data_IF_752726345312
#
_entry.id   IF_752726345312
#
_cell.length_a   1.000
_cell.length_b   1.000
_cell.length_c   1.000
_cell.angle_alpha   90.00
_cell.angle_beta   90.00
_cell.angle_gamma   90.00
#
_symmetry.space_group_name_H-M   'P 1'
#
loop_
_entity.id
_entity.type
_entity.pdbx_description
1 polymer ?
#
# COMPACT_ATOMS: atom_id res chain seq x y z
N UNK A 1 -6.71 -1.79 18.28
CA UNK A 1 -5.89 -0.59 18.57
C UNK A 1 -5.23 0.02 17.73
N UNK A 2 -4.48 1.13 17.67
CA UNK A 2 -3.79 2.09 16.78
C UNK A 2 -2.43 1.02 16.39
N UNK A 3 -1.83 0.23 16.89
CA UNK A 3 -0.89 -0.28 16.62
C UNK A 3 -1.53 -1.85 15.20
N UNK A 4 -2.40 -2.43 15.89
CA UNK A 4 -3.39 -3.12 14.59
C UNK A 4 -4.01 -2.61 13.39
N UNK A 5 -4.57 -1.01 13.96
CA UNK A 5 -4.80 -0.43 12.20
C UNK A 5 -3.40 -0.30 11.56
N UNK A 6 -2.16 0.24 12.40
CA UNK A 6 -1.06 0.19 11.60
C UNK A 6 -0.31 -0.84 10.62
N UNK A 7 -0.29 -1.96 11.72
CA UNK A 7 -0.17 -3.21 11.13
C UNK A 7 -1.23 -3.82 10.10
N UNK A 8 -1.85 -4.09 10.30
CA UNK A 8 -2.74 -4.78 9.83
C UNK A 8 -4.33 -3.54 9.18
N UNK A 9 -4.37 -2.38 8.64
CA UNK A 9 -5.69 -1.77 8.39
C UNK A 9 -6.88 -2.30 8.55
N UNK A 10 -7.02 -3.72 7.46
CA UNK A 10 -8.10 -4.23 6.99
C UNK A 10 -8.81 -4.91 8.24
N UNK A 11 -7.76 -5.82 8.94
CA UNK A 11 -8.32 -6.64 10.21
C UNK A 11 -8.73 -5.46 11.13
N UNK A 12 -7.94 -4.71 11.29
CA UNK A 12 -8.25 -3.46 12.55
C UNK A 12 -9.74 -3.08 12.12
N UNK A 13 -9.81 -2.98 10.72
CA UNK A 13 -11.52 -2.22 10.55
C UNK A 13 -12.52 -3.13 10.65
N UNK A 14 -12.32 -4.70 10.65
CA UNK A 14 -13.30 -5.88 10.60
C UNK A 14 -13.61 -6.21 12.79
N UNK A 15 -12.80 -6.06 13.21
CA UNK A 15 -12.81 -5.43 14.57
C UNK A 15 -13.43 -3.90 15.25
N UNK A 16 -13.17 -3.23 14.47
CA UNK A 16 -13.67 -1.81 14.69
C UNK A 16 -15.31 -1.57 14.45
N UNK A 17 -15.63 -2.72 13.25
CA UNK A 17 -17.20 -2.93 12.76
C UNK A 17 -17.71 -3.91 13.64
N UNK A 18 -17.08 -4.63 14.11
CA UNK A 18 -18.09 -5.62 15.18
C UNK A 18 -18.52 -4.59 16.46
N UNK A 19 -17.49 -3.88 16.92
CA UNK A 19 -18.06 -2.92 17.98
C UNK A 19 -18.98 -1.93 17.40
N UNK A 20 -18.49 -1.52 16.23
CA UNK A 20 -19.78 -0.31 16.28
C UNK A 20 -21.69 -1.30 15.86
N UNK A 21 -21.41 -2.67 15.43
CA UNK A 21 -22.50 -3.23 15.23
C UNK A 21 -22.81 -3.47 16.72
N UNK A 22 -22.50 -3.60 17.47
CA UNK A 22 -22.58 -3.80 18.83
C UNK A 22 -23.37 -2.50 19.57
N UNK A 23 -22.78 -1.31 19.03
CA UNK A 23 -23.93 -0.06 19.40
C UNK A 23 -24.67 0.03 18.62
N UNK A 24 -25.13 -0.12 17.13
CA UNK A 24 -26.32 -0.10 16.25
C UNK A 24 -27.32 -1.13 17.53
N UNK A 25 -26.74 -2.54 17.58
CA UNK A 25 -27.88 -2.97 18.20
C UNK A 25 -28.32 -2.84 19.72
N UNK A 26 -27.40 -1.72 20.16
CA UNK A 26 -27.87 -1.22 21.40
C UNK A 26 -28.93 -0.10 20.98
N UNK A 27 -28.96 0.57 20.10
CA UNK A 27 -29.94 1.56 19.58
C UNK A 27 -29.28 2.66 20.02
N UNK A 28 -27.88 2.59 19.99
CA UNK A 28 -27.54 4.22 20.18
C UNK A 28 -26.81 4.64 18.88
N UNK A 29 -27.06 6.12 18.72
CA UNK A 29 -26.80 6.70 17.89
C UNK A 29 -25.29 7.60 18.06
N UNK A 30 -24.32 7.74 19.37
CA UNK A 30 -23.19 8.17 19.38
C UNK A 30 -22.36 7.22 20.40
N UNK A 31 -21.34 7.14 19.54
CA UNK A 31 -20.20 6.04 20.68
C UNK A 31 -19.46 7.22 21.15
N UNK A 32 -19.43 6.64 22.56
CA UNK A 32 -18.51 7.84 23.32
C UNK A 32 -17.40 7.22 23.79
N UNK A 33 -16.20 7.41 23.14
CA UNK A 33 -14.15 6.92 23.14
C UNK A 33 -13.71 7.45 23.86
N UNK A 34 -13.46 7.08 25.42
CA UNK A 34 -12.59 7.72 26.19
C UNK A 34 -10.77 7.87 25.85
N UNK A 35 -10.38 6.90 24.82
CA UNK A 35 -8.97 6.60 24.21
C UNK A 35 -8.67 7.76 22.57
N UNK A 36 -7.85 8.91 22.75
CA UNK A 36 -8.16 9.17 21.45
C UNK A 36 -7.83 8.21 19.98
N UNK A 37 -6.95 7.47 20.59
CA UNK A 37 -6.39 6.06 19.39
C UNK A 37 -7.52 5.44 19.46
N UNK A 38 -8.47 5.25 20.29
CA UNK A 38 -9.64 4.07 20.07
C UNK A 38 -10.90 4.80 19.38
N UNK A 39 -10.99 5.88 19.50
CA UNK A 39 -11.73 7.05 18.85
C UNK A 39 -11.51 6.93 17.07
N UNK A 40 -9.76 7.35 16.65
CA UNK A 40 -9.60 7.44 15.53
C UNK A 40 -9.70 6.36 15.07
N UNK A 41 -9.44 5.16 15.61
CA UNK A 41 -10.19 3.89 14.79
C UNK A 41 -11.44 3.74 14.73
N UNK A 42 -12.15 4.23 15.66
CA UNK A 42 -13.80 3.85 15.54
C UNK A 42 -14.17 4.38 14.25
N UNK A 43 -13.88 5.95 14.36
CA UNK A 43 -13.86 7.06 13.08
C UNK A 43 -13.62 6.54 11.80
N UNK A 44 -12.36 6.12 11.49
CA UNK A 44 -11.65 5.34 10.50
C UNK A 44 -12.78 4.05 9.94
N UNK A 45 -12.68 3.20 11.07
CA UNK A 45 -13.81 2.22 10.22
C UNK A 45 -15.46 2.37 10.28
N UNK A 46 -15.81 3.46 10.92
CA UNK A 46 -16.93 3.87 10.33
C UNK A 46 -16.97 4.84 8.90
N UNK A 47 -16.20 5.19 8.99
CA UNK A 47 -16.23 5.84 7.34
C UNK A 47 -15.90 4.88 6.30
N UNK A 48 -14.94 4.13 6.47
CA UNK A 48 -14.54 2.74 5.73
C UNK A 48 -15.92 1.94 5.28
N UNK A 49 -16.49 1.40 6.51
CA UNK A 49 -17.51 0.45 6.45
C UNK A 49 -19.23 1.24 6.25
N UNK A 50 -18.96 2.27 6.37
CA UNK A 50 -20.33 3.59 5.76
C UNK A 50 -21.42 3.39 7.21
N UNK A 51 -21.17 3.46 8.37
CA UNK A 51 -21.89 2.65 9.65
C UNK A 51 -23.10 3.46 9.89
N UNK A 52 -22.64 5.09 9.23
CA UNK A 52 -23.37 6.38 9.71
C UNK A 52 -23.78 6.61 11.57
N UNK A 53 -22.39 6.19 11.98
CA UNK A 53 -22.87 6.47 13.71
C UNK A 53 -21.74 7.73 14.06
N UNK A 54 -22.11 8.50 15.10
CA UNK A 54 -21.08 9.50 15.48
C UNK A 54 -20.69 8.96 16.75
N UNK A 55 -19.13 9.19 16.51
CA UNK A 55 -17.85 8.69 17.13
C UNK A 55 -17.19 9.86 17.46
N UNK A 56 -17.40 10.04 18.77
CA UNK A 56 -16.95 11.20 19.60
C UNK A 56 -15.56 11.23 20.63
N UNK A 57 -14.69 11.75 21.18
CA UNK A 57 -13.84 11.71 21.96
C UNK A 57 -14.68 12.42 23.44
N UNK A 58 -14.28 11.24 24.71
CA UNK A 58 -14.71 12.46 25.72
C UNK A 58 -14.09 14.02 26.21
N UNK A 59 -13.67 14.15 25.84
CA UNK A 59 -12.98 15.72 26.18
C UNK A 59 -13.22 16.72 25.01
N UNK A 60 -14.11 16.38 23.82
CA UNK A 60 -14.93 16.83 22.79
C UNK A 60 -16.23 16.76 23.08
N UNK A 61 -16.87 15.71 23.63
CA UNK A 61 -18.01 15.80 23.89
C UNK A 61 -18.31 16.39 25.45
N UNK A 62 -17.56 16.52 26.31
CA UNK A 62 -17.87 17.56 27.41
C UNK A 62 -17.34 19.06 27.40
N UNK A 63 -16.58 19.16 26.02
CA UNK A 63 -16.01 20.92 26.11
C UNK A 63 -17.52 21.50 25.03
N UNK A 64 -18.03 20.36 24.08
CA UNK A 64 -19.51 20.76 23.66
C UNK A 64 -20.66 20.75 24.54
N UNK A 65 -20.53 20.16 25.79
CA UNK A 65 -21.90 20.18 26.85
C UNK A 65 -21.21 21.14 27.67
N UNK A 66 -20.15 21.88 27.83
CA UNK A 66 -19.80 23.02 28.51
C UNK A 66 -19.96 24.44 27.59
N UNK A 67 -20.51 24.24 26.54
CA UNK A 67 -20.48 25.24 25.13
C UNK A 67 -19.73 26.06 24.29
N UNK A 68 -19.25 25.23 24.71
CA UNK A 68 -17.21 25.45 23.90
C UNK A 68 -17.67 24.21 22.69
N UNK A 69 -17.39 25.54 21.33
CA UNK A 69 -17.90 24.46 19.87
C UNK A 69 -15.68 24.37 19.10
N UNK A 70 -15.25 23.53 19.36
CA UNK A 70 -14.21 23.27 18.84
C UNK A 70 -14.26 22.67 16.72
N UNK A 71 -13.44 23.15 16.13
CA UNK A 71 -13.31 22.67 14.99
C UNK A 71 -13.27 21.28 15.36
N UNK A 72 -13.51 19.73 14.34
CA UNK A 72 -13.51 18.70 14.11
C UNK A 72 -12.05 18.72 13.20
N UNK A 73 -10.85 17.73 13.96
CA UNK A 73 -9.74 17.50 13.14
C UNK A 73 -9.94 16.31 12.28
N UNK A 74 -10.81 15.40 12.55
CA UNK A 74 -10.85 14.21 11.88
C UNK A 74 -10.65 14.25 10.37
N UNK A 75 -11.76 15.19 10.02
CA UNK A 75 -11.55 15.22 8.16
C UNK A 75 -10.04 15.33 7.93
N UNK A 76 -9.22 16.31 8.21
CA UNK A 76 -7.84 16.55 7.47
C UNK A 76 -7.21 15.42 8.03
N UNK A 77 -7.33 14.73 9.01
CA UNK A 77 -6.19 13.67 10.14
C UNK A 77 -6.45 12.90 9.17
N UNK A 78 -8.11 12.20 8.94
CA UNK A 78 -8.45 11.37 7.85
C UNK A 78 -7.83 11.38 6.57
N UNK A 79 -7.53 12.45 5.80
CA UNK A 79 -7.01 12.55 4.75
C UNK A 79 -4.92 12.21 4.62
N UNK A 80 -4.62 12.55 5.70
CA UNK A 80 -3.18 12.41 5.86
C UNK A 80 -3.42 10.33 6.28
N UNK A 81 -4.39 9.88 6.73
CA UNK A 81 -3.96 8.84 7.52
C UNK A 81 -4.57 7.71 5.59
N UNK A 82 -5.59 7.94 4.90
CA UNK A 82 -5.59 7.96 3.96
C UNK A 82 -4.29 7.73 2.58
N UNK A 83 -3.55 8.51 3.33
CA UNK A 83 -1.78 8.41 2.54
C UNK A 83 -1.00 7.07 2.67
N UNK A 84 -1.20 7.67 4.61
CA UNK A 84 -0.30 6.67 5.11
C UNK A 84 -0.96 4.55 4.52
N UNK A 85 -2.40 4.40 4.81
CA UNK A 85 -2.74 3.30 4.32
C UNK A 85 -2.52 3.12 3.02
N UNK A 86 -3.04 4.21 1.94
CA UNK A 86 -1.88 3.95 0.82
C UNK A 86 -0.74 3.62 0.48
N UNK A 87 0.38 3.83 0.83
CA UNK A 87 1.41 3.54 1.30
C UNK A 87 1.75 2.29 2.13
N UNK A 88 0.85 2.05 3.09
CA UNK A 88 1.28 0.29 3.55
C UNK A 88 1.02 -0.70 2.67
N UNK A 89 0.00 -0.37 1.58
CA UNK A 89 -0.78 -1.30 0.75
C UNK A 89 0.51 -1.31 0.07
N UNK A 90 0.98 -0.23 -0.86
CA UNK A 90 1.99 -0.39 -1.38
C UNK A 90 3.16 -0.91 -1.33
N UNK A 91 3.58 -0.80 0.09
CA UNK A 91 4.35 -1.95 0.81
C UNK A 91 4.27 -3.53 0.71
N UNK A 92 2.77 -3.89 0.74
CA UNK A 92 2.92 -5.33 0.61
C UNK A 92 3.26 -6.01 -0.87
N UNK A 93 3.31 -7.56 -0.35
CA UNK A 93 3.78 -7.85 -1.67
C UNK A 93 3.50 -8.42 -3.17
N UNK A 94 1.93 -7.46 -2.79
CA UNK A 94 0.19 -7.91 -3.72
C UNK A 94 0.64 -6.23 -4.12
N UNK A 95 0.46 -5.18 -3.02
CA UNK A 95 0.67 -3.84 -3.70
C UNK A 95 2.07 -3.84 -4.82
N UNK A 96 3.53 -4.19 -4.18
CA UNK A 96 4.38 -3.93 -5.03
C UNK A 96 4.24 -4.87 -6.12
N UNK A 97 3.63 -5.96 -6.58
CA UNK A 97 3.30 -6.72 -7.56
C UNK A 97 2.70 -6.00 -8.37
N UNK A 98 1.89 -4.94 -7.69
CA UNK A 98 0.69 -4.10 -8.90
C UNK A 98 1.49 -3.14 -9.51
N UNK A 99 2.31 -2.37 -8.65
CA UNK A 99 3.11 -0.78 -9.36
C UNK A 99 4.35 -1.93 -10.13
N UNK A 100 5.11 -3.02 -9.89
CA UNK A 100 5.66 -3.37 -11.05
C UNK A 100 5.08 -3.78 -12.19
N UNK A 101 3.62 -3.58 -12.06
CA UNK A 101 3.29 -4.21 -13.46
C UNK A 101 3.29 -3.19 -14.08
N UNK A 102 3.19 -1.86 -13.29
CA UNK A 102 3.28 -1.02 -14.51
C UNK A 102 3.96 -0.28 -15.14
N UNK A 103 5.34 -0.96 -14.68
CA UNK A 103 6.54 -0.43 -15.05
C UNK A 103 7.36 -1.93 -15.54
N UNK A 104 7.03 -2.53 -16.14
CA UNK A 104 7.68 -3.68 -16.92
C UNK A 104 8.78 -3.05 -17.91
N UNK A 105 8.16 -2.06 -18.94
CA UNK A 105 9.10 -1.56 -19.81
C UNK A 105 10.23 -1.27 -19.34
N UNK A 106 10.53 -0.27 -18.16
CA UNK A 106 11.61 0.45 -17.59
C UNK A 106 12.21 -0.66 -16.66
N UNK A 107 11.54 -1.87 -15.94
CA UNK A 107 12.33 -2.89 -15.51
C UNK A 107 13.32 -3.74 -16.15
N UNK A 108 12.30 -3.77 -17.70
CA UNK A 108 13.31 -4.69 -18.38
C UNK A 108 14.34 -4.31 -18.72
N UNK A 109 14.02 -2.53 -19.05
CA UNK A 109 15.42 -1.97 -19.92
C UNK A 109 16.61 -2.01 -18.69
N UNK A 110 16.16 -1.95 -17.56
CA UNK A 110 16.84 -1.80 -16.10
C UNK A 110 18.16 -3.00 -16.49
N UNK A 111 17.65 -3.94 -16.50
CA UNK A 111 18.18 -5.58 -16.46
C UNK A 111 19.46 -5.44 -17.30
N UNK A 112 20.64 -5.88 -16.09
CA UNK A 112 22.17 -5.81 -16.86
C UNK A 112 22.69 -6.97 -17.58
N UNK A 113 23.56 -6.28 -18.15
CA UNK A 113 24.43 -7.63 -19.20
C UNK A 113 23.83 -7.75 -20.36
N UNK A 114 22.58 -6.46 -20.65
CA UNK A 114 21.38 -7.27 -21.81
C UNK A 114 20.62 -8.17 -21.73
N UNK A 115 20.02 -8.57 -20.60
CA UNK A 115 19.40 -9.56 -20.41
C UNK A 115 17.93 -9.31 -20.71
N UNK A 116 17.50 -7.88 -20.70
CA UNK A 116 16.20 -7.65 -20.92
C UNK A 116 16.17 -7.53 -22.48
N UNK A 117 16.96 -7.15 -23.35
CA UNK A 117 16.83 -7.61 -24.68
C UNK A 117 16.60 -9.18 -25.28
N UNK A 118 17.31 -9.81 -24.41
CA UNK A 118 17.44 -11.49 -24.27
C UNK A 118 16.11 -11.95 -24.25
N UNK A 119 15.64 -10.97 -23.13
CA UNK A 119 14.48 -12.02 -22.38
C UNK A 119 13.21 -11.12 -23.48
N UNK A 120 12.97 -9.96 -24.19
CA UNK A 120 12.08 -9.50 -25.16
C UNK A 120 12.17 -10.88 -26.69
N UNK A 121 13.13 -10.76 -26.94
CA UNK A 121 14.14 -11.52 -27.75
C UNK A 121 12.44 -13.18 -27.72
N UNK A 122 13.54 -13.59 -26.91
CA UNK A 122 12.55 -14.85 -26.13
C UNK A 122 11.10 -14.90 -25.88
N UNK A 123 10.75 -13.54 -25.31
CA UNK A 123 9.23 -13.47 -25.33
C UNK A 123 8.69 -13.60 -27.12
N UNK A 124 9.47 -13.66 -27.91
CA UNK A 124 8.32 -13.76 -29.46
C UNK A 124 8.79 -15.23 -29.44
N UNK A 125 9.64 -16.00 -28.60
CA UNK A 125 9.37 -17.50 -29.50
C UNK A 125 8.35 -18.46 -28.89
N UNK A 126 7.53 -19.02 -29.44
CA UNK A 126 6.24 -19.24 -27.99
C UNK A 126 6.92 -20.50 -27.03
N UNK A 127 6.72 -20.73 -26.08
CA UNK A 127 7.21 -21.67 -24.68
C UNK A 127 8.79 -21.29 -24.80
N UNK A 128 9.42 -20.14 -25.31
CA UNK A 128 11.08 -19.98 -24.45
C UNK A 128 11.56 -19.74 -23.30
N UNK A 129 9.84 -18.94 -22.69
CA UNK A 129 10.29 -18.32 -21.50
C UNK A 129 9.38 -19.43 -20.12
N UNK A 130 9.18 -20.39 -20.88
CA UNK A 130 8.50 -21.20 -19.43
C UNK A 130 9.93 -22.53 -19.57
N UNK A 131 11.06 -22.04 -19.89
CA UNK A 131 12.25 -22.79 -19.72
C UNK A 131 13.05 -21.85 -18.82
N UNK A 132 12.68 -20.38 -18.74
CA UNK A 132 13.23 -19.62 -17.63
C UNK A 132 11.98 -19.16 -16.35
N UNK A 133 10.79 -20.08 -16.46
CA UNK A 133 9.87 -19.89 -15.45
C UNK A 133 10.58 -20.12 -14.26
N UNK A 134 11.30 -21.52 -13.99
CA UNK A 134 11.86 -22.01 -13.01
C UNK A 134 13.09 -21.30 -12.19
N UNK A 135 13.59 -20.65 -13.17
CA UNK A 135 15.20 -19.78 -12.52
C UNK A 135 14.92 -18.21 -12.23
N UNK A 136 13.32 -18.27 -12.60
CA UNK A 136 13.46 -16.31 -12.03
C UNK A 136 13.44 -16.35 -11.04
N UNK A 137 12.53 -17.46 -9.54
CA UNK A 137 12.56 -17.45 -8.77
C UNK A 137 14.49 -16.86 -8.01
N UNK A 138 15.04 -17.49 -8.78
CA UNK A 138 16.56 -17.79 -8.19
C UNK A 138 17.23 -16.90 -8.72
N UNK A 139 17.11 -16.07 -9.71
CA UNK A 139 17.49 -14.78 -10.32
C UNK A 139 17.25 -13.27 -9.99
N UNK A 140 15.61 -13.31 -9.87
CA UNK A 140 14.77 -11.69 -9.65
C UNK A 140 15.47 -11.54 -8.40
N UNK A 141 15.70 -12.46 -7.00
CA UNK A 141 15.95 -11.94 -5.90
C UNK A 141 17.24 -11.11 -6.12
N UNK A 142 18.31 -11.99 -6.66
CA UNK A 142 20.13 -11.52 -7.06
C UNK A 142 19.93 -10.20 -8.41
N UNK A 143 18.92 -10.35 -9.02
CA UNK A 143 19.20 -8.72 -9.86
C UNK A 143 18.30 -7.45 -9.28
N UNK A 144 17.03 -8.09 -8.75
CA UNK A 144 16.25 -7.06 -8.34
C UNK A 144 17.25 -5.54 -7.50
N UNK A 145 18.00 -5.85 -6.34
CA UNK A 145 19.30 -5.03 -6.16
C UNK A 145 20.16 -3.83 -7.05
N UNK A 146 20.33 -4.85 -7.85
CA UNK A 146 21.05 -4.19 -9.32
C UNK A 146 20.29 -3.44 -10.02
N UNK A 147 18.80 -3.61 -10.24
CA UNK A 147 18.16 -2.99 -10.93
C UNK A 147 16.94 -1.63 -10.59
N UNK A 148 17.48 -1.85 -9.22
CA UNK A 148 16.39 -0.48 -8.40
C UNK A 148 17.01 0.61 -8.24
N UNK A 149 18.39 0.75 -8.48
CA UNK A 149 19.05 2.46 -8.53
C UNK A 149 18.67 3.13 -9.65
N UNK A 150 18.54 2.26 -10.94
CA UNK A 150 18.04 2.46 -12.37
C UNK A 150 16.23 2.60 -12.44
N UNK A 151 15.95 2.36 -11.80
CA UNK A 151 14.32 2.28 -11.83
C UNK A 151 13.60 2.82 -10.67
N UNK A 152 14.65 3.24 -9.80
CA UNK A 152 13.70 4.03 -8.49
C UNK A 152 13.17 5.28 -9.00
N UNK A 153 13.94 6.35 -9.41
CA UNK A 153 13.17 7.67 -9.94
C UNK A 153 12.02 7.28 -10.92
N UNK A 154 11.76 6.39 -11.57
CA UNK A 154 10.43 6.20 -12.33
C UNK A 154 9.08 5.48 -11.43
N UNK A 155 10.18 4.56 -10.43
CA UNK A 155 9.26 3.96 -8.82
C UNK A 155 8.72 5.48 -8.58
N UNK A 156 9.22 6.07 -7.80
CA UNK A 156 8.44 7.29 -7.34
C UNK A 156 8.01 7.45 -7.92
N UNK A 157 8.01 8.38 -9.27
CA UNK A 157 7.25 9.55 -9.93
C UNK A 157 5.83 8.28 -9.63
N UNK A 158 5.91 6.67 -10.41
CA UNK A 158 5.14 6.34 -10.60
C UNK A 158 3.72 6.12 -9.26
N UNK A 159 4.81 5.94 -8.05
CA UNK A 159 3.61 6.23 -6.29
C UNK A 159 3.44 7.28 -6.56
N UNK A 160 3.98 8.57 -6.84
CA UNK A 160 3.26 10.15 -6.76
C UNK A 160 2.35 10.45 -7.56
N UNK A 161 2.09 9.67 -8.66
CA UNK A 161 0.51 9.69 -9.72
C UNK A 161 -0.13 8.73 -8.81
N UNK A 162 -0.04 7.29 -8.18
CA UNK A 162 -0.74 6.62 -7.20
C UNK A 162 -1.60 6.84 -5.92
N UNK A 163 -0.77 7.44 -5.18
CA UNK A 163 -0.59 8.24 -3.87
C UNK A 163 -0.80 10.14 -3.87
N UNK A 164 -1.69 10.07 -3.61
CA UNK A 164 -1.59 11.42 -3.49
C UNK A 164 -1.30 12.48 -2.26
N UNK A 165 0.17 12.29 -2.50
CA UNK A 165 0.90 12.84 -1.16
C UNK A 165 0.75 14.57 -1.14
N UNK A 166 1.05 14.32 -0.04
CA UNK A 166 1.39 16.09 0.55
C UNK A 166 2.65 16.34 -0.07
N UNK A 167 3.24 17.68 -0.19
CA UNK A 167 4.48 18.22 -0.96
C UNK A 167 5.70 18.09 0.04
N UNK A 168 5.64 17.79 1.40
CA UNK A 168 6.35 17.77 2.41
C UNK A 168 7.04 16.01 2.53
N UNK A 169 6.08 14.95 2.20
CA UNK A 169 6.15 13.93 1.75
C UNK A 169 6.99 13.57 0.93
N UNK A 170 6.49 14.15 0.26
CA UNK A 170 7.02 13.69 -1.69
C UNK A 170 8.30 14.35 -1.92
N UNK A 171 8.91 15.32 -1.26
CA UNK A 171 9.99 15.95 -0.81
C UNK A 171 11.46 14.92 -0.39
N UNK A 172 10.92 14.37 0.88
CA UNK A 172 11.48 13.27 1.52
C UNK A 172 10.89 12.12 0.99
N UNK A 173 10.36 11.51 -0.07
CA UNK A 173 10.25 10.14 -0.30
C UNK A 173 11.42 9.56 -1.02
N UNK A 174 12.28 10.46 -1.96
CA UNK A 174 13.88 9.64 -2.56
C UNK A 174 14.63 9.54 -1.74
N UNK A 175 14.77 10.20 -0.38
CA UNK A 175 15.78 9.81 0.50
C UNK A 175 15.73 8.68 1.33
N UNK A 176 13.98 8.78 1.73
CA UNK A 176 13.77 7.58 2.90
C UNK A 176 13.30 6.37 2.35
N UNK A 177 12.83 6.15 0.86
CA UNK A 177 12.26 5.42 0.03
C UNK A 177 13.52 4.13 -0.12
N UNK A 178 14.84 4.56 -0.42
CA UNK A 178 15.65 3.59 -1.02
C UNK A 178 16.15 2.95 0.78
N UNK A 179 16.00 3.29 1.92
CA UNK A 179 16.56 2.72 3.27
C UNK A 179 15.33 1.75 3.35
N UNK A 180 13.91 2.23 3.12
CA UNK A 180 12.57 1.44 3.25
C UNK A 180 12.68 -0.24 2.64
N UNK A 181 13.30 0.26 1.44
CA UNK A 181 13.18 -0.92 0.40
C UNK A 181 14.83 -2.07 0.84
N UNK A 182 15.47 -1.24 1.18
CA UNK A 182 16.74 -2.14 1.52
C UNK A 182 16.28 -3.21 3.04
N UNK A 183 15.37 -2.40 3.68
CA UNK A 183 14.81 -3.12 4.85
C UNK A 183 13.55 -4.13 4.03
N UNK A 184 12.84 -4.17 3.62
CA UNK A 184 12.07 -4.28 3.43
C UNK A 184 11.37 -5.67 2.07
N UNK A 185 12.61 -5.15 1.34
CA UNK A 185 12.80 -6.52 0.10
C UNK A 185 13.34 -7.76 0.85
N UNK A 186 14.36 -7.95 1.41
CA UNK A 186 14.21 -9.29 1.84
C UNK A 186 13.34 -10.08 2.44
N UNK A 187 12.30 -9.17 3.13
CA UNK A 187 11.19 -10.65 3.63
C UNK A 187 9.81 -10.34 3.14
N UNK A 188 9.52 -8.91 1.69
CA UNK A 188 8.80 -9.60 1.00
C UNK A 188 9.15 -10.48 -0.44
N UNK A 189 10.29 -10.51 -0.65
CA UNK A 189 10.89 -10.99 -2.18
C UNK A 189 10.21 -12.25 -2.32
N UNK A 190 10.33 -13.20 -0.86
CA UNK A 190 10.01 -14.78 -1.35
C UNK A 190 8.45 -15.00 -1.62
N UNK A 191 7.47 -13.42 -1.20
CA UNK A 191 6.33 -13.54 -1.05
C UNK A 191 5.95 -13.25 -2.80
N UNK A 192 6.56 -11.80 -3.13
CA UNK A 192 6.51 -11.21 -4.11
C UNK A 192 6.40 -12.04 -5.67
N UNK A 193 8.22 -12.81 -5.90
CA UNK A 193 8.56 -13.06 -6.90
C UNK A 193 7.21 -14.04 -7.25
N UNK A 194 6.15 -15.24 -6.91
CA UNK A 194 5.54 -15.66 -7.09
C UNK A 194 4.44 -14.67 -8.03
N UNK A 195 4.32 -13.58 -7.13
CA UNK A 195 3.40 -12.34 -7.73
C UNK A 195 3.49 -12.12 -9.15
N UNK A 196 4.92 -11.84 -9.06
CA UNK A 196 5.05 -10.60 -10.41
C UNK A 196 5.67 -12.10 -11.87
N UNK A 197 5.88 -12.93 -10.90
CA UNK A 197 6.56 -14.35 -12.72
C UNK A 197 5.91 -14.21 -13.37
N UNK A 198 4.44 -14.52 -13.43
CA UNK A 198 3.42 -14.59 -14.98
C UNK A 198 2.91 -13.44 -15.42
N UNK A 199 2.87 -12.22 -14.26
CA UNK A 199 2.72 -11.07 -15.09
C UNK A 199 3.56 -10.28 -16.14
N UNK A 200 4.94 -10.65 -15.38
CA UNK A 200 6.42 -10.55 -16.41
C UNK A 200 6.28 -11.52 -17.64
N UNK A 201 5.80 -12.44 -17.98
CA UNK A 201 5.48 -13.09 -18.53
C UNK A 201 4.93 -13.23 -20.06
N UNK A 202 3.59 -12.32 -19.69
CA UNK A 202 2.64 -12.27 -19.93
C UNK A 202 2.82 -11.01 -20.46
N UNK A 203 3.63 -10.36 -20.00
CA UNK A 203 4.19 -8.86 -20.44
C UNK A 203 5.27 -9.01 -22.36
N UNK A 204 5.81 -9.77 -21.42
CA UNK A 204 7.31 -9.73 -22.48
C UNK A 204 6.38 -11.35 -23.88
N UNK A 205 5.29 -11.65 -23.89
CA UNK A 205 4.64 -12.35 -24.83
C UNK A 205 3.30 -11.12 -25.37
N UNK A 206 3.27 -9.95 -24.90
CA UNK A 206 1.97 -10.02 -25.53
C UNK A 206 1.13 -9.46 -25.19
N UNK A 207 0.83 -10.08 -24.00
CA UNK A 207 -0.58 -10.77 -23.31
C UNK A 207 -1.16 -9.28 -22.66
N UNK A 208 -0.37 -8.96 -21.90
CA UNK A 208 -0.70 -7.62 -21.29
C UNK A 208 -0.70 -6.07 -22.09
N UNK A 209 -1.75 -5.95 -21.94
CA UNK A 209 -2.27 -4.09 -22.83
C UNK A 209 -1.80 -3.43 -21.71
N UNK A 210 -0.40 -2.73 -21.93
CA UNK A 210 -0.49 -1.43 -20.97
C UNK A 210 -1.83 -0.55 -21.22
#
# INVERSE_FOLDING_TARGET
SVLTLIKDPPIAADIGEERLNEAKAAGVEKVLALCPCCEFQLRVTNDKKKMNLEVIDLARFSSQALGYDFPDPHPEVRKQWAVFEAMIELMTPRGFARLMDTMWPELIKAMPLGMGGMMRFMGKIPGALNIMKPLFPILFPKLLPLMMPKVMPTMLKRVGEMIPMPDYMAEQMPEMMPKVMDNLMPHMIGDLVPLVTQPMIDYLQGRTKN
#
